data_IF_236241932225
#
_entry.id   IF_236241932225
#
_cell.length_a   1.000
_cell.length_b   1.000
_cell.length_c   1.000
_cell.angle_alpha   90.00
_cell.angle_beta   90.00
_cell.angle_gamma   90.00
#
_symmetry.space_group_name_H-M   'P 1'
#
loop_
_entity.id
_entity.type
_entity.pdbx_description
1 polymer ?
#
# COMPACT_ATOMS: atom_id res chain seq x y z
N UNK A 1 -18.85 -0.73 -22.32
CA UNK A 1 -17.34 -0.90 -22.95
C UNK A 1 -16.57 -2.24 -22.14
N UNK A 2 -16.60 -2.87 -23.22
CA UNK A 2 -16.24 -4.46 -22.58
C UNK A 2 -14.80 -4.32 -21.17
N UNK A 3 -14.89 -4.64 -19.84
CA UNK A 3 -13.86 -5.18 -18.84
C UNK A 3 -12.67 -6.25 -19.34
N UNK A 4 -11.83 -6.01 -20.26
CA UNK A 4 -10.96 -6.88 -20.71
C UNK A 4 -10.05 -7.09 -19.27
N UNK A 5 -9.48 -8.51 -19.25
CA UNK A 5 -9.01 -9.03 -18.34
C UNK A 5 -7.52 -8.60 -19.30
N UNK A 6 -6.58 -8.35 -18.54
CA UNK A 6 -5.03 -7.94 -18.71
C UNK A 6 -4.23 -9.33 -18.12
N UNK A 7 -3.63 -10.10 -19.16
CA UNK A 7 -2.88 -11.12 -18.88
C UNK A 7 -1.73 -10.88 -18.19
N UNK A 8 -1.36 -12.37 -17.66
CA UNK A 8 0.15 -11.90 -16.56
C UNK A 8 1.25 -11.60 -17.12
N UNK A 9 1.25 -11.56 -18.25
CA UNK A 9 2.85 -11.49 -19.16
C UNK A 9 2.80 -10.01 -19.56
N UNK A 10 1.74 -9.05 -19.19
CA UNK A 10 1.53 -7.53 -19.28
C UNK A 10 1.52 -6.89 -18.15
N UNK A 11 1.34 -8.13 -16.91
CA UNK A 11 1.44 -6.61 -15.89
C UNK A 11 2.86 -7.27 -15.35
N UNK A 12 3.44 -8.28 -15.65
CA UNK A 12 5.23 -8.33 -15.09
C UNK A 12 5.24 -7.62 -15.99
N UNK A 13 6.09 -7.55 -17.52
CA UNK A 13 6.52 -6.57 -18.57
C UNK A 13 6.27 -5.31 -17.64
N UNK A 14 5.28 -4.70 -17.45
CA UNK A 14 5.41 -3.22 -16.46
C UNK A 14 5.97 -3.04 -15.56
N UNK A 15 5.37 -4.57 -14.63
CA UNK A 15 6.68 -4.31 -13.45
C UNK A 15 7.97 -4.21 -13.62
N UNK A 16 8.37 -4.87 -14.77
CA UNK A 16 10.34 -4.64 -15.05
C UNK A 16 10.31 -3.04 -15.79
N UNK A 17 8.99 -2.70 -16.67
CA UNK A 17 9.00 -1.47 -17.19
C UNK A 17 9.73 0.26 -15.92
N UNK A 18 9.21 -0.14 -14.48
CA UNK A 18 9.55 0.76 -13.24
C UNK A 18 11.04 0.88 -13.61
N UNK A 19 11.88 -0.44 -14.11
CA UNK A 19 13.20 -0.31 -13.42
C UNK A 19 14.40 0.23 -15.02
N UNK A 20 13.26 0.36 -16.58
CA UNK A 20 13.77 0.55 -17.42
C UNK A 20 12.84 1.83 -18.53
N UNK A 21 13.06 2.47 -18.58
CA UNK A 21 11.87 3.24 -18.63
C UNK A 21 11.78 3.42 -20.50
N UNK A 22 13.22 3.12 -21.25
CA UNK A 22 13.28 3.31 -22.31
C UNK A 22 12.35 2.38 -23.63
N UNK A 23 11.90 1.59 -23.10
CA UNK A 23 10.98 0.60 -24.44
C UNK A 23 9.83 0.35 -24.14
N UNK A 24 8.76 0.92 -24.22
CA UNK A 24 7.60 0.22 -24.87
C UNK A 24 6.50 1.76 -24.83
N UNK A 25 6.22 1.67 -25.99
CA UNK A 25 4.75 3.03 -26.63
C UNK A 25 4.23 3.86 -25.15
N UNK A 26 4.55 4.68 -24.85
CA UNK A 26 3.79 5.35 -24.22
C UNK A 26 2.54 5.02 -24.05
N UNK A 27 1.79 4.59 -22.87
CA UNK A 27 0.35 3.60 -22.66
C UNK A 27 -0.37 4.28 -21.46
N UNK A 28 -0.47 6.12 -21.66
CA UNK A 28 -0.32 6.87 -21.21
C UNK A 28 -2.21 6.56 -20.27
N UNK A 29 -2.93 5.66 -21.27
CA UNK A 29 -4.03 5.18 -20.71
C UNK A 29 -4.28 4.23 -19.24
N UNK A 30 -3.24 3.20 -19.70
CA UNK A 30 -2.49 2.42 -18.45
C UNK A 30 -2.30 2.87 -17.32
N UNK A 31 -1.31 3.64 -17.44
CA UNK A 31 -0.87 4.54 -16.28
C UNK A 31 -1.80 5.41 -15.48
N UNK A 32 -2.77 5.99 -16.40
CA UNK A 32 -3.56 6.72 -15.95
C UNK A 32 -4.90 5.61 -14.85
N UNK A 33 -4.77 5.24 -15.67
CA UNK A 33 -6.07 3.80 -14.90
C UNK A 33 -5.77 3.35 -13.91
N UNK A 34 -4.38 3.16 -14.08
CA UNK A 34 -3.36 2.51 -12.38
C UNK A 34 -3.24 4.06 -11.43
N UNK A 35 -3.20 4.84 -12.08
CA UNK A 35 -3.47 5.93 -10.88
C UNK A 35 -4.92 6.37 -10.19
N UNK A 36 -5.88 6.06 -11.46
CA UNK A 36 -7.41 6.05 -10.76
C UNK A 36 -7.55 5.10 -9.39
N UNK A 37 -7.25 3.75 -10.01
CA UNK A 37 -7.26 2.52 -9.02
C UNK A 37 -6.50 2.67 -8.24
N UNK A 38 -5.47 3.02 -7.72
CA UNK A 38 -4.40 3.18 -6.59
C UNK A 38 -4.73 4.38 -5.80
N UNK A 39 -5.54 5.16 -6.32
CA UNK A 39 -6.55 6.61 -5.43
C UNK A 39 -7.74 5.88 -5.15
N UNK A 40 -8.30 5.46 -5.86
CA UNK A 40 -9.21 4.98 -4.82
C UNK A 40 -9.44 3.77 -4.00
N UNK A 41 -8.20 3.12 -4.05
CA UNK A 41 -7.80 2.05 -3.20
C UNK A 41 -7.61 2.57 -2.05
N UNK A 42 -6.76 3.47 -2.05
CA UNK A 42 -5.96 4.50 -0.71
C UNK A 42 -7.05 5.02 -0.08
N UNK A 43 -7.89 5.73 -0.70
CA UNK A 43 -9.50 6.75 -0.35
C UNK A 43 -10.42 5.00 0.54
N UNK A 44 -10.35 4.46 0.08
CA UNK A 44 -11.07 3.23 0.63
C UNK A 44 -10.74 2.34 1.79
N UNK A 45 -9.28 2.15 1.81
CA UNK A 45 -8.52 1.67 2.71
C UNK A 45 -8.24 3.00 4.05
N UNK A 46 -8.17 4.31 3.78
CA UNK A 46 -7.59 5.27 4.85
C UNK A 46 -9.34 4.71 5.65
N UNK A 47 -10.38 5.44 4.67
CA UNK A 47 -12.17 5.10 5.55
C UNK A 47 -12.02 4.18 6.07
N UNK A 48 -11.36 2.98 6.26
CA UNK A 48 -11.37 1.73 6.84
C UNK A 48 -10.80 1.64 7.99
N UNK A 49 -9.85 2.71 8.24
CA UNK A 49 -8.97 2.70 8.57
C UNK A 49 -9.09 3.46 9.98
N UNK A 50 -10.14 4.75 9.35
CA UNK A 50 -10.15 5.51 10.23
C UNK A 50 -11.92 5.64 11.02
N UNK A 51 -12.73 4.68 10.45
CA UNK A 51 -13.58 4.32 10.92
C UNK A 51 -14.50 3.15 11.47
N UNK A 52 -12.79 2.00 11.32
CA UNK A 52 -12.82 1.19 12.26
C UNK A 52 -11.73 0.64 13.23
N UNK A 53 -11.62 -0.14 14.37
CA UNK A 53 -10.32 -0.83 15.39
C UNK A 53 -9.52 -1.07 13.98
N UNK A 54 -8.76 -0.66 13.68
CA UNK A 54 -7.39 -1.05 12.78
C UNK A 54 -6.80 -2.35 12.79
N UNK A 55 -6.90 -2.48 14.45
CA UNK A 55 -6.16 -3.89 15.09
C UNK A 55 -6.88 -4.90 14.56
N UNK A 56 -8.25 -4.78 14.39
CA UNK A 56 -9.25 -5.83 14.13
C UNK A 56 -9.18 -6.32 12.52
N UNK A 57 -8.86 -5.57 11.62
CA UNK A 57 -9.02 -5.51 10.06
C UNK A 57 -7.90 -6.94 10.11
N UNK A 58 -8.53 -7.23 8.77
CA UNK A 58 -7.79 -8.42 8.02
C UNK A 58 -7.90 -7.77 6.56
N UNK A 59 -6.75 -7.69 5.94
CA UNK A 59 -6.06 -7.05 4.37
C UNK A 59 -6.84 -8.06 4.03
N UNK A 60 -6.01 -9.22 3.72
CA UNK A 60 -5.98 -10.77 2.96
C UNK A 60 -6.30 -11.68 3.86
N UNK A 61 -6.14 -12.91 3.35
CA UNK A 61 -6.34 -14.49 4.21
C UNK A 61 -5.10 -14.34 4.22
N UNK A 62 -3.73 -13.78 4.00
CA UNK A 62 -2.32 -14.19 4.03
C UNK A 62 -1.52 -13.71 4.90
N UNK A 63 -2.28 -12.33 5.64
CA UNK A 63 -1.91 -11.73 6.86
C UNK A 63 -1.03 -12.31 7.55
N UNK A 64 -1.54 -13.08 8.01
CA UNK A 64 -0.42 -13.73 9.47
C UNK A 64 1.38 -13.80 8.85
N UNK A 65 1.04 -14.89 7.87
CA UNK A 65 2.37 -14.84 6.87
C UNK A 65 3.28 -13.71 6.28
N UNK A 66 2.54 -12.81 5.60
CA UNK A 66 3.22 -11.44 5.46
C UNK A 66 3.61 -10.81 6.53
N UNK A 67 2.99 -10.76 7.22
CA UNK A 67 3.24 -10.06 8.71
C UNK A 67 4.66 -10.87 9.29
N UNK A 68 4.51 -12.12 9.54
CA UNK A 68 5.90 -12.89 9.99
C UNK A 68 6.80 -12.88 8.87
N UNK A 69 7.03 -12.80 7.73
CA UNK A 69 7.79 -12.40 6.92
C UNK A 69 8.60 -11.51 6.86
N UNK A 70 7.91 -10.43 6.80
CA UNK A 70 8.12 -9.20 6.76
C UNK A 70 9.00 -8.94 7.67
N UNK A 71 8.48 -9.09 9.16
CA UNK A 71 8.76 -9.38 10.11
C UNK A 71 10.79 -9.31 10.25
N UNK A 72 10.72 -10.69 9.81
CA UNK A 72 11.72 -12.07 9.51
C UNK A 72 12.62 -10.76 8.94
N UNK A 73 12.49 -10.23 7.29
CA UNK A 73 13.27 -9.96 6.74
C UNK A 73 13.53 -8.51 6.61
N UNK A 74 12.88 -7.86 7.69
CA UNK A 74 12.78 -5.89 7.58
C UNK A 74 12.75 -5.71 9.32
N UNK A 75 13.21 -6.57 9.84
CA UNK A 75 13.18 -6.86 11.71
C UNK A 75 13.56 -5.34 12.01
N UNK A 76 14.31 -4.13 11.31
CA UNK A 76 14.34 -2.88 11.94
C UNK A 76 13.64 -1.56 10.67
N UNK A 77 12.68 -2.44 10.39
CA UNK A 77 11.99 -1.68 9.25
C UNK A 77 10.81 -0.30 10.06
N UNK A 78 11.15 0.81 10.13
CA UNK A 78 10.36 1.38 10.69
C UNK A 78 9.40 1.85 9.77
N UNK A 79 7.80 1.29 10.38
CA UNK A 79 6.39 1.51 10.00
C UNK A 79 5.59 3.03 10.10
N UNK A 80 6.31 3.37 11.37
CA UNK A 80 5.60 4.66 11.64
C UNK A 80 5.56 6.02 10.32
N UNK A 81 7.06 6.40 10.47
CA UNK A 81 7.46 7.24 9.05
C UNK A 81 8.07 6.62 8.42
N UNK A 82 8.13 6.19 7.62
CA UNK A 82 8.89 5.18 6.20
C UNK A 82 10.37 6.23 5.60
N UNK A 83 11.70 5.68 6.20
CA UNK A 83 12.08 6.07 5.68
C UNK A 83 12.33 6.10 3.99
N UNK A 84 11.97 6.87 3.16
CA UNK A 84 12.19 6.09 1.48
C UNK A 84 13.04 6.06 1.23
N UNK A 85 14.72 6.13 1.48
CA UNK A 85 15.44 5.20 1.43
C UNK A 85 15.60 3.82 1.37
N UNK A 86 14.71 3.71 2.29
CA UNK A 86 14.67 2.20 2.77
C UNK A 86 13.66 1.29 1.90
N UNK A 87 13.32 1.82 0.50
CA UNK A 87 12.20 1.57 -0.27
C UNK A 87 13.11 1.34 -1.41
N UNK A 88 13.73 2.61 -1.72
CA UNK A 88 14.15 2.97 -3.18
C UNK A 88 15.99 3.00 -3.80
N UNK A 89 16.54 2.38 -2.26
CA UNK A 89 18.03 2.37 -2.53
C UNK A 89 18.22 1.41 -2.97
N UNK A 90 19.12 1.14 -3.80
CA UNK A 90 19.87 -0.24 -4.52
C UNK A 90 19.69 -1.60 -4.13
N UNK A 91 20.29 -1.84 -3.12
CA UNK A 91 20.09 -2.55 -2.31
C UNK A 91 18.78 -2.97 -1.36
N UNK A 92 17.83 -1.98 -0.70
CA UNK A 92 16.62 -2.20 -0.28
C UNK A 92 15.70 -2.56 -1.78
N UNK A 93 15.85 -2.24 -2.70
CA UNK A 93 15.00 -2.59 -4.36
C UNK A 93 15.34 -4.11 -4.24
N UNK A 94 16.41 -5.01 -3.94
CA UNK A 94 16.99 -6.50 -4.11
C UNK A 94 16.14 -7.37 -3.32
N UNK A 95 16.18 -6.53 -1.42
CA UNK A 95 15.68 -7.38 -0.38
C UNK A 95 14.46 -7.15 -0.98
N UNK A 96 13.45 -5.83 -1.21
CA UNK A 96 12.33 -5.90 -1.33
C UNK A 96 11.53 -6.80 -2.68
N UNK A 97 12.30 -7.02 -3.66
CA UNK A 97 12.04 -8.09 -5.25
C UNK A 97 12.11 -9.07 -4.53
N UNK A 98 13.00 -9.57 -3.37
CA UNK A 98 13.41 -11.13 -3.21
C UNK A 98 11.88 -11.40 -2.58
N UNK A 99 11.12 -10.64 -1.36
CA UNK A 99 9.90 -10.87 -0.58
C UNK A 99 8.72 -10.05 -1.67
N UNK A 100 9.01 -9.55 -2.78
CA UNK A 100 8.01 -9.51 -3.53
C UNK A 100 7.20 -11.08 -4.13
N UNK A 101 8.97 -11.36 -4.68
CA UNK A 101 8.62 -12.66 -5.25
C UNK A 101 8.25 -14.24 -4.41
N UNK A 102 8.80 -14.49 -3.26
CA UNK A 102 7.50 -14.80 -2.40
C UNK A 102 6.39 -15.18 -2.23
N UNK A 103 5.71 -13.79 -2.83
CA UNK A 103 3.91 -13.58 -2.84
C UNK A 103 3.83 -13.93 -4.04
N UNK A 104 4.17 -14.29 -5.29
CA UNK A 104 3.78 -14.12 -6.52
C UNK A 104 2.97 -14.88 -7.01
N UNK A 105 2.31 -15.66 -5.86
CA UNK A 105 1.27 -16.74 -6.45
C UNK A 105 -0.33 -16.12 -5.65
N UNK A 106 0.16 -14.83 -4.97
CA UNK A 106 -0.90 -13.97 -4.86
C UNK A 106 -1.64 -13.42 -5.94
N UNK A 107 -3.15 -13.26 -5.96
CA UNK A 107 -3.74 -12.21 -6.91
C UNK A 107 -3.03 -11.08 -6.48
N UNK A 108 -3.00 -10.59 -7.71
CA UNK A 108 -2.60 -9.26 -7.81
C UNK A 108 -1.57 -8.73 -6.75
N UNK A 109 -0.44 -9.36 -6.91
CA UNK A 109 0.90 -8.63 -5.62
C UNK A 109 1.39 -8.08 -6.66
N UNK A 110 1.58 -7.87 -7.72
CA UNK A 110 2.62 -6.81 -8.28
C UNK A 110 1.32 -5.47 -8.95
N UNK A 111 0.64 -5.42 -8.33
CA UNK A 111 -0.39 -4.20 -8.85
C UNK A 111 -0.02 -2.58 -8.22
N UNK A 112 0.03 -1.89 -8.67
CA UNK A 112 0.34 -0.52 -8.09
C UNK A 112 -0.71 -0.07 -6.84
N UNK A 113 -0.05 0.35 -5.71
CA UNK A 113 -1.05 1.13 -4.44
C UNK A 113 -0.09 2.36 -4.10
N UNK A 114 -0.58 3.59 -3.32
CA UNK A 114 -0.53 4.01 -2.79
C UNK A 114 -0.29 4.09 -1.28
N UNK A 115 0.93 4.01 -1.03
CA UNK A 115 1.72 3.64 0.63
C UNK A 115 1.73 5.04 1.34
N UNK A 116 1.44 5.59 2.83
CA UNK A 116 1.98 6.48 3.37
C UNK A 116 3.15 6.63 3.96
N UNK A 117 3.58 7.48 4.40
CA UNK A 117 5.07 7.40 4.30
C UNK A 117 5.09 8.01 5.72
N UNK A 118 4.35 9.19 6.12
CA UNK A 118 3.58 8.87 7.58
C UNK A 118 2.17 8.64 7.94
N UNK A 119 2.19 7.15 8.86
CA UNK A 119 0.87 6.99 9.17
C UNK A 119 -0.15 7.28 9.71
N UNK A 120 0.26 8.34 10.32
CA UNK A 120 -0.31 9.35 11.33
C UNK A 120 -0.91 10.78 10.61
N UNK A 121 -0.71 10.69 8.84
CA UNK A 121 -1.10 11.65 8.39
C UNK A 121 -1.79 10.86 6.84
N UNK A 122 -2.62 11.91 5.97
CA UNK A 122 -3.73 11.84 5.07
C UNK A 122 -2.94 11.28 3.99
N UNK A 123 -3.69 10.56 2.74
CA UNK A 123 -2.77 10.61 1.62
C UNK A 123 -2.84 12.11 1.03
N UNK A 124 -1.26 12.12 0.73
CA UNK A 124 -1.18 13.79 -0.30
C UNK A 124 0.02 13.37 -0.84
N UNK A 125 0.11 14.80 -1.71
CA UNK A 125 1.29 14.19 -2.75
C UNK A 125 2.55 14.22 -2.29
N UNK A 126 2.83 14.73 -0.95
CA UNK A 126 3.93 14.91 -0.14
C UNK A 126 4.06 14.23 1.35
N UNK A 127 2.89 13.31 1.48
CA UNK A 127 2.95 12.10 2.19
C UNK A 127 2.77 10.53 1.50
N UNK A 128 2.50 10.30 -0.02
CA UNK A 128 1.83 9.00 -0.33
C UNK A 128 3.51 9.05 -1.78
N UNK A 129 3.66 7.82 -1.12
CA UNK A 129 4.83 6.64 -2.32
C UNK A 129 4.04 5.95 -3.09
N UNK A 130 4.38 5.88 -4.48
CA UNK A 130 4.20 4.78 -4.91
C UNK A 130 4.87 2.94 -4.27
N UNK A 131 3.96 2.04 -4.22
CA UNK A 131 3.92 0.78 -4.21
C UNK A 131 3.65 -0.25 -4.64
N UNK A 132 4.31 -1.53 -4.39
CA UNK A 132 3.64 -2.77 -4.50
C UNK A 132 2.22 -3.18 -3.76
N UNK A 133 1.35 -3.56 -4.36
CA UNK A 133 0.01 -4.07 -3.54
C UNK A 133 0.86 -5.15 -2.15
N UNK A 134 1.73 -5.88 -3.22
CA UNK A 134 2.31 -6.54 -1.46
C UNK A 134 3.49 -5.87 -0.51
N UNK A 135 4.15 -4.52 -0.94
CA UNK A 135 4.49 -3.81 0.11
C UNK A 135 4.14 -3.10 0.84
N UNK A 136 2.60 -2.63 0.28
CA UNK A 136 1.58 -2.09 1.06
C UNK A 136 0.75 -2.68 1.95
N UNK A 137 0.37 -3.83 1.59
CA UNK A 137 -0.24 -5.03 2.82
C UNK A 137 1.32 -5.60 3.82
N UNK A 138 2.56 -5.67 3.42
CA UNK A 138 3.41 -5.75 4.65
C UNK A 138 3.29 -4.66 5.75
N UNK A 139 3.62 -3.50 5.45
CA UNK A 139 3.46 -2.02 5.96
C UNK A 139 2.11 -2.12 6.37
N UNK A 140 0.71 -2.25 5.94
CA UNK A 140 -0.29 -1.64 6.72
C UNK A 140 -1.17 -2.95 7.32
N UNK A 141 -0.60 -3.90 7.12
CA UNK A 141 -0.61 -5.15 7.97
C UNK A 141 0.32 -4.63 9.36
N UNK A 142 1.79 -4.51 9.32
CA UNK A 142 2.13 -4.08 10.60
C UNK A 142 1.71 -2.91 11.01
N UNK A 143 1.10 -1.97 10.92
CA UNK A 143 1.26 -0.63 11.17
C UNK A 143 0.20 -0.89 11.93
N UNK A 144 -1.65 -2.20 11.54
CA UNK A 144 -2.09 -2.08 12.06
C UNK A 144 -2.28 -2.85 13.59
N UNK A 145 -1.27 -4.14 12.99
CA UNK A 145 -1.19 -4.87 14.14
C UNK A 145 -0.25 -4.16 15.77
N UNK A 146 0.91 -3.19 15.51
CA UNK A 146 1.53 -2.23 15.98
C UNK A 146 0.67 -1.71 16.58
N UNK A 147 -0.28 -1.16 16.19
CA UNK A 147 -1.16 0.07 16.90
C UNK A 147 -0.97 1.95 16.33
N UNK A 148 0.16 1.98 15.30
CA UNK A 148 0.37 2.72 14.82
C UNK A 148 -0.30 3.37 13.65
N UNK A 149 -1.45 2.94 13.13
CA UNK A 149 -2.71 3.06 12.63
C UNK A 149 -3.77 3.56 14.40
N UNK A 150 -4.09 3.24 15.18
CA UNK A 150 -4.80 3.12 16.19
C UNK A 150 -4.77 4.72 16.22
N UNK A 151 -4.29 5.64 16.61
CA UNK A 151 -4.74 7.14 16.61
C UNK A 151 -5.40 7.63 15.01
N UNK A 152 -5.76 6.78 14.16
CA UNK A 152 -6.26 7.80 13.38
C UNK A 152 -7.67 7.55 13.43
N UNK A 153 -8.32 6.14 14.53
CA UNK A 153 -9.61 6.58 14.41
C UNK A 153 -10.31 7.73 14.32
N UNK A 154 -11.30 8.40 13.96
CA UNK A 154 -12.09 9.45 14.15
C UNK A 154 -13.31 9.03 15.02
N UNK A 155 -13.06 9.13 16.31
CA UNK A 155 -14.25 8.92 17.51
C UNK A 155 -15.47 9.47 16.75
N UNK A 156 -16.37 8.81 16.65
CA UNK A 156 -17.84 9.43 16.13
C UNK A 156 -17.88 10.29 17.61
N UNK A 157 -17.26 11.43 17.91
CA UNK A 157 -17.65 12.45 18.86
C UNK A 157 -19.11 12.28 18.88
N UNK A 158 -19.87 12.32 19.92
CA UNK A 158 -21.09 12.20 20.39
C UNK A 158 -21.33 14.33 19.96
N UNK A 159 -22.06 14.28 19.22
CA UNK A 159 -22.79 15.50 19.19
C UNK A 159 -23.13 16.19 20.56
N UNK A 160 -22.72 16.54 21.01
CA UNK A 160 -22.95 17.75 21.78
C UNK A 160 -23.57 18.93 21.32
N UNK A 161 -24.64 18.72 21.15
CA UNK A 161 -26.25 19.87 20.68
C UNK A 161 -25.78 20.93 21.88
N UNK A 162 -24.64 21.84 21.93
CA UNK A 162 -24.54 23.08 22.68
C UNK A 162 -25.51 23.87 22.00
N UNK A 163 -27.05 23.78 21.98
CA UNK A 163 -27.96 25.25 22.61
C UNK A 163 -27.47 25.97 23.27
N UNK A 164 -27.17 27.22 22.85
CA UNK A 164 -27.07 28.07 23.87
C UNK A 164 -26.69 29.51 23.03
N UNK A 165 -27.26 30.86 22.69
CA UNK A 165 -28.72 30.74 23.48
C UNK A 165 -28.85 32.45 22.34
#
# INVERSE_FOLDING_TARGET
>A
MSLSHFSAAEVQAVGASLQNPENLGNREDVEFQWAIKASNHAETYFNLITSVDPSALRLTNRDDEIYNQFRTEFKDFKVDVIDVEELKSAEAKIKWREFCESFKDMDNYNYGSLLRIDCKKDYTESNSIFALRIQFLAIEIARNREGYNADLRKTKGIVNDSKDS
#
